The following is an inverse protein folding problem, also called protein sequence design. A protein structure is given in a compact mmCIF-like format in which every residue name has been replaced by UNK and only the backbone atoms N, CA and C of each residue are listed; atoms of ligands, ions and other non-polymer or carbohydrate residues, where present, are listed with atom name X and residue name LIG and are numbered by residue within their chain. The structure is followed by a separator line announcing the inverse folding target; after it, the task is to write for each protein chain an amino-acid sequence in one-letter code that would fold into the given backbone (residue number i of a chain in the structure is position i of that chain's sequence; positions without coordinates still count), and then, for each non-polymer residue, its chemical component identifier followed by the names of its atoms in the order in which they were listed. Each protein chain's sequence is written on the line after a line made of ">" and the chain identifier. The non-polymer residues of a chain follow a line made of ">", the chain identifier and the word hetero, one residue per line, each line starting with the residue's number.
data_IF_531522832486
#
_entry.id   IF_531522832486
#
_cell.length_a   1.000
_cell.length_b   1.000
_cell.length_c   1.000
_cell.angle_alpha   90.00
_cell.angle_beta   90.00
_cell.angle_gamma   90.00
#
_symmetry.space_group_name_H-M   'P 1'
#
loop_
_entity.id
_entity.type
_entity.pdbx_description
1 polymer ?
#
# COMPACT_ATOMS: atom_id res chain seq x y z
N UNK A 1 -4.98 -17.88 5.49
CA UNK A 1 -4.67 -16.74 6.07
C UNK A 1 -3.48 -16.08 5.40
N UNK A 2 -3.91 -14.18 5.18
CA UNK A 2 -2.91 -13.65 5.00
C UNK A 2 -2.11 -12.93 5.75
N UNK A 3 -0.36 -13.51 5.66
CA UNK A 3 0.71 -13.18 6.72
C UNK A 3 0.22 -11.04 6.93
N UNK A 4 -0.16 -10.55 5.55
CA UNK A 4 -0.37 -9.59 5.78
C UNK A 4 -0.99 -8.88 6.58
N UNK A 5 -2.29 -9.46 6.19
CA UNK A 5 -3.55 -8.99 7.25
C UNK A 5 -3.33 -8.90 8.62
N UNK A 6 -2.73 -9.77 8.71
CA UNK A 6 -2.48 -10.34 10.54
C UNK A 6 -1.29 -9.44 11.09
N UNK A 7 -0.37 -8.57 9.71
CA UNK A 7 0.51 -7.75 10.30
C UNK A 7 0.04 -6.70 10.61
N UNK A 8 -0.66 -5.78 9.65
CA UNK A 8 -2.17 -4.97 9.93
C UNK A 8 -2.66 -5.17 11.07
N UNK A 9 -3.24 -5.89 11.65
CA UNK A 9 -4.10 -6.07 12.61
C UNK A 9 -3.49 -6.08 13.65
N UNK A 10 -2.02 -6.32 14.52
CA UNK A 10 -1.60 -6.37 15.43
C UNK A 10 -0.45 -5.09 15.53
N UNK A 11 -0.01 -4.42 14.73
CA UNK A 11 0.92 -3.40 14.61
C UNK A 11 2.24 -4.05 14.56
N UNK A 12 2.59 -4.90 14.41
CA UNK A 12 4.24 -5.52 14.54
C UNK A 12 4.78 -5.11 13.59
N UNK A 13 5.77 -3.59 14.15
CA UNK A 13 6.60 -3.11 13.14
C UNK A 13 7.44 -4.25 12.71
N UNK A 14 8.14 -5.00 13.70
CA UNK A 14 9.38 -6.68 13.32
C UNK A 14 8.73 -7.35 12.19
N UNK A 15 7.08 -7.49 12.39
CA UNK A 15 7.08 -8.96 11.32
C UNK A 15 6.68 -7.79 9.89
N UNK A 16 6.06 -6.83 9.49
CA UNK A 16 6.24 -6.05 8.16
C UNK A 16 7.65 -6.02 8.08
N UNK A 17 8.70 -5.56 9.00
CA UNK A 17 10.14 -5.75 8.33
C UNK A 17 10.79 -7.32 8.06
N UNK A 18 10.31 -8.06 8.47
CA UNK A 18 11.11 -9.28 8.14
C UNK A 18 9.61 -9.97 6.65
N UNK A 19 8.25 -9.51 6.61
CA UNK A 19 7.45 -9.53 5.51
C UNK A 19 8.55 -8.41 4.11
N UNK A 20 8.36 -7.35 4.51
CA UNK A 20 9.45 -6.74 3.61
C UNK A 20 10.94 -7.41 2.75
N UNK A 21 11.37 -7.82 4.28
CA UNK A 21 12.87 -8.53 3.71
C UNK A 21 12.78 -10.05 3.11
N UNK A 22 11.53 -10.71 3.21
CA UNK A 22 11.71 -11.96 2.37
C UNK A 22 10.79 -11.31 0.87
N UNK A 23 9.66 -10.64 0.92
CA UNK A 23 9.56 -10.10 -0.64
C UNK A 23 10.67 -9.10 -1.31
N UNK A 24 11.50 -8.76 -0.87
CA UNK A 24 12.58 -8.05 -1.24
C UNK A 24 13.62 -9.33 -1.73
N UNK A 25 14.06 -10.16 -0.90
CA UNK A 25 15.11 -11.63 -0.99
C UNK A 25 13.94 -12.21 -2.23
N UNK A 26 12.62 -11.99 -2.58
CA UNK A 26 12.07 -12.96 -3.52
C UNK A 26 11.94 -12.30 -4.87
N UNK A 27 11.66 -10.95 -4.82
CA UNK A 27 11.13 -10.20 -5.65
C UNK A 27 10.20 -9.96 -6.02
N UNK A 28 9.31 -10.23 -5.15
CA UNK A 28 7.46 -10.36 -4.98
C UNK A 28 6.75 -8.92 -4.98
N UNK A 29 7.35 -8.23 -5.65
CA UNK A 29 6.56 -6.55 -6.10
C UNK A 29 5.37 -6.68 -6.29
N UNK A 30 4.07 -6.34 -5.76
CA UNK A 30 2.80 -6.44 -6.55
C UNK A 30 2.41 -4.92 -6.51
N UNK A 31 1.10 -4.49 -7.89
CA UNK A 31 0.61 -3.47 -6.97
C UNK A 31 0.13 -3.17 -5.61
N UNK A 32 -0.09 -3.76 -5.19
CA UNK A 32 -0.62 -3.94 -2.98
C UNK A 32 0.36 -3.26 -2.29
N UNK A 33 1.80 -3.42 -2.60
CA UNK A 33 3.14 -3.52 -1.91
C UNK A 33 4.11 -2.55 -2.16
N UNK A 34 3.84 -2.49 -3.55
CA UNK A 34 5.25 -1.94 -3.83
C UNK A 34 5.80 -0.47 -3.19
N UNK A 35 4.73 0.41 -2.74
CA UNK A 35 5.24 1.37 -2.07
C UNK A 35 5.67 1.57 -0.50
N UNK A 36 4.99 0.04 -0.04
CA UNK A 36 5.50 0.09 1.50
C UNK A 36 7.33 -0.81 1.66
N UNK A 37 6.96 -1.76 0.26
CA UNK A 37 8.67 -1.76 -0.16
C UNK A 37 9.73 -0.89 -0.12
N UNK A 38 9.01 0.26 -1.15
CA UNK A 38 9.63 1.14 -1.60
C UNK A 38 10.20 2.23 -0.37
N UNK A 39 9.15 2.35 0.56
CA UNK A 39 9.46 3.88 1.80
C UNK A 39 9.82 2.52 2.62
N UNK A 40 10.36 1.63 3.00
CA UNK A 40 11.09 0.43 3.81
C UNK A 40 12.41 0.60 3.44
N UNK A 41 12.29 0.37 1.97
CA UNK A 41 14.15 0.43 1.26
C UNK A 41 14.35 1.68 1.44
N UNK A 42 13.68 3.07 1.27
CA UNK A 42 14.28 4.53 1.40
C UNK A 42 14.57 4.28 3.36
N UNK A 43 14.18 4.01 4.39
CA UNK A 43 14.63 4.26 5.66
C UNK A 43 15.59 2.97 6.12
N UNK A 44 15.84 2.04 5.47
CA UNK A 44 16.68 1.27 5.22
C UNK A 44 18.39 1.47 4.45
N UNK A 45 18.05 2.76 3.39
CA UNK A 45 19.15 3.33 2.54
C UNK A 45 19.63 2.18 1.49
N UNK A 46 18.77 1.25 1.42
CA UNK A 46 18.91 -0.61 0.27
C UNK A 46 18.95 0.49 -0.89
N UNK A 47 19.57 1.04 -2.04
CA UNK A 47 19.45 1.54 -3.33
C UNK A 47 19.07 0.87 -4.56
N UNK A 48 19.44 -0.79 -4.16
CA UNK A 48 18.83 -1.41 -5.16
C UNK A 48 17.84 -1.81 -4.95
N UNK A 49 16.92 -2.34 -3.95
CA UNK A 49 15.55 -2.43 -3.70
C UNK A 49 14.97 -1.27 -4.11
N UNK A 50 15.12 0.34 -3.76
CA UNK A 50 14.32 1.57 -4.66
C UNK A 50 14.33 1.44 -5.45
N UNK A 51 15.15 1.07 -6.33
CA UNK A 51 15.63 1.41 -8.02
C UNK A 51 14.34 -0.03 -7.86
N UNK A 52 14.88 -0.97 -8.33
CA UNK A 52 13.86 -2.00 -8.49
C UNK A 52 12.10 -1.67 -8.08
N UNK A 53 11.90 -1.21 -7.10
CA UNK A 53 10.48 -0.42 -7.13
C UNK A 53 10.04 0.49 -7.73
N UNK A 54 10.77 1.38 -8.14
CA UNK A 54 10.90 2.34 -9.00
C UNK A 54 10.90 2.15 -10.21
N UNK A 55 11.73 1.43 -11.11
CA UNK A 55 11.22 0.58 -11.98
C UNK A 55 9.93 -0.02 -12.45
N UNK A 56 9.25 -0.83 -11.24
CA UNK A 56 8.39 -1.62 -10.97
C UNK A 56 7.61 -0.62 -11.32
N UNK A 57 6.68 0.53 -10.56
CA UNK A 57 6.44 1.53 -10.83
C UNK A 57 5.93 2.41 -11.91
N UNK A 58 7.33 2.91 -12.74
CA UNK A 58 7.37 3.25 -14.23
C UNK A 58 6.57 2.15 -14.89
N UNK A 59 6.62 1.07 -14.94
CA UNK A 59 6.66 0.30 -15.70
C UNK A 59 4.81 -0.03 -15.71
N UNK A 60 4.45 -0.33 -14.65
CA UNK A 60 3.33 -0.30 -14.44
C UNK A 60 1.99 0.48 -14.06
N UNK A 61 2.66 1.70 -14.21
CA UNK A 61 1.88 2.81 -13.95
C UNK A 61 0.66 3.22 -13.77
N UNK A 62 0.30 2.69 -14.78
CA UNK A 62 -1.49 2.73 -15.49
C UNK A 62 -2.23 1.33 -14.56
N UNK A 63 -1.45 0.44 -14.64
CA UNK A 63 -2.33 -0.99 -13.76
C UNK A 63 -2.36 -0.80 -12.19
N UNK A 64 -1.15 -0.04 -11.30
CA UNK A 64 -1.07 0.36 -10.28
C UNK A 64 -2.19 1.38 -10.02
N UNK A 65 -2.24 2.50 -10.84
CA UNK A 65 -3.47 3.37 -10.66
C UNK A 65 -4.67 2.99 -10.95
N UNK A 66 -5.10 2.19 -11.79
CA UNK A 66 -6.46 1.53 -11.97
C UNK A 66 -6.91 0.21 -10.26
N UNK A 67 -5.30 -0.56 -10.65
CA UNK A 67 -6.03 -1.07 -8.81
C UNK A 67 -6.15 0.02 -7.17
N UNK A 68 -5.08 1.07 -7.30
CA UNK A 68 -5.61 1.84 -6.01
C UNK A 68 -6.58 2.79 -6.09
N UNK A 69 -7.64 3.18 -7.46
CA UNK A 69 -8.87 3.51 -7.28
C UNK A 69 -9.72 2.47 -7.15
N UNK A 70 -9.67 1.24 -7.47
CA UNK A 70 -10.44 -0.11 -7.19
C UNK A 70 -10.55 0.20 -5.83
N UNK A 71 -9.41 -0.56 -5.09
CA UNK A 71 -9.24 0.00 -3.56
C UNK A 71 -10.26 0.96 -3.00
N UNK A 72 -9.99 2.06 -3.27
CA UNK A 72 -10.36 3.27 -2.85
C UNK A 72 -12.12 3.18 -2.98
N UNK A 73 -12.01 2.73 -3.93
CA UNK A 73 -13.73 2.67 -4.29
C UNK A 73 -14.03 1.67 -3.38
N UNK A 74 -13.93 0.43 -3.40
CA UNK A 74 -14.16 -0.77 -2.31
C UNK A 74 -14.19 -0.03 -1.02
N UNK A 75 -13.04 0.80 -0.41
CA UNK A 75 -13.37 1.06 1.29
C UNK A 75 -14.30 1.72 0.99
N UNK A 76 -14.55 2.95 -0.06
CA UNK A 76 -15.44 3.91 0.08
C UNK A 76 -17.08 3.34 0.47
N UNK A 77 -17.30 1.84 -0.33
CA UNK A 77 -18.25 1.40 0.11
C UNK A 77 -18.30 1.08 1.15
N UNK A 78 -17.19 0.16 1.68
CA UNK A 78 -17.22 -0.38 2.86
C UNK A 78 -17.66 0.37 3.82
N UNK A 79 -17.24 2.14 3.79
CA UNK A 79 -17.08 3.11 4.60
C UNK A 79 -18.87 3.56 4.15
N UNK A 80 -19.69 3.84 3.21
CA UNK A 80 -21.12 3.97 3.20
C UNK A 80 -21.99 2.49 4.07
N UNK A 81 -21.58 1.64 4.32
CA UNK A 81 -22.32 0.51 4.77
C UNK A 81 -21.91 0.40 6.36
N UNK A 82 -21.12 0.77 6.86
CA UNK A 82 -21.08 1.15 8.34
C UNK A 82 -21.34 2.48 8.53
N UNK A 83 -22.91 1.98 9.12
CA UNK A 83 -23.87 3.62 9.67
C UNK A 83 -24.05 3.08 10.92
N UNK A 84 -24.09 2.04 11.86
CA UNK A 84 -24.50 1.57 12.93
C UNK A 84 -23.86 2.50 14.15
N UNK A 85 -24.33 2.86 15.39
CA UNK A 85 -23.93 3.00 16.71
C UNK A 85 -22.92 2.12 17.50
N UNK A 86 -21.37 2.31 16.80
CA UNK A 86 -20.62 1.68 17.30
C UNK A 86 -19.16 1.23 16.07
N UNK A 87 -19.79 1.75 15.12
CA UNK A 87 -18.62 1.87 13.64
C UNK A 87 -17.12 3.16 13.73
N UNK A 88 -17.83 4.02 14.98
CA UNK A 88 -16.95 4.49 15.21
C UNK A 88 -15.19 4.72 14.47
N UNK A 89 -14.96 3.61 15.68
CA UNK A 89 -13.62 3.09 15.22
C UNK A 89 -13.06 2.47 13.58
N UNK A 90 -14.45 1.80 12.72
CA UNK A 90 -14.09 0.98 12.21
C UNK A 90 -14.30 2.13 10.85
N UNK A 91 -15.02 2.59 10.66
CA UNK A 91 -15.20 4.13 9.73
C UNK A 91 -13.88 5.00 9.92
N UNK A 92 -12.91 5.06 11.17
CA UNK A 92 -12.10 6.13 11.21
C UNK A 92 -10.73 4.97 10.76
N UNK A 93 -10.80 3.68 10.63
CA UNK A 93 -9.59 2.76 10.73
C UNK A 93 -9.74 2.75 8.82
N UNK A 94 -11.14 2.78 7.65
CA UNK A 94 -11.33 2.74 6.99
C UNK A 94 -11.03 4.40 5.94
N UNK A 95 -11.02 5.31 7.00
CA UNK A 95 -10.99 6.71 6.48
C UNK A 95 -9.27 6.41 6.61
N UNK A 96 -8.43 6.40 6.86
CA UNK A 96 -7.04 6.14 7.12
C UNK A 96 -6.71 5.51 6.22
N UNK A 97 -7.50 4.32 5.92
CA UNK A 97 -6.53 3.59 4.59
C UNK A 97 -6.87 3.85 3.14
N UNK A 98 -8.09 4.35 3.03
CA UNK A 98 -8.44 5.80 1.93
C UNK A 98 -7.31 6.42 1.88
N UNK A 99 -6.88 7.36 2.99
CA UNK A 99 -5.74 8.54 3.25
C UNK A 99 -4.54 8.09 2.18
N UNK A 100 -4.51 6.54 3.19
CA UNK A 100 -2.95 5.74 2.65
C UNK A 100 -2.78 5.70 1.19
N UNK A 101 -4.09 5.20 0.68
CA UNK A 101 -4.03 5.18 -1.13
C UNK A 101 -4.18 5.83 -1.63
N UNK A 102 -4.80 7.40 -1.37
CA UNK A 102 -4.86 8.45 -2.31
C UNK A 102 -3.43 9.03 -1.91
N UNK A 103 -2.66 8.64 -1.09
CA UNK A 103 -1.38 9.31 -0.71
C UNK A 103 -0.34 8.60 -1.86
N UNK A 104 -0.88 7.23 -1.69
CA UNK A 104 -0.15 6.16 -2.50
C UNK A 104 -0.52 6.55 -4.06
N UNK A 105 -1.31 7.26 -4.73
CA UNK A 105 -1.67 7.93 -5.78
C UNK A 105 -1.17 9.11 -6.19
N UNK A 106 -0.96 10.34 -5.54
CA UNK A 106 -0.01 11.38 -5.00
C UNK A 106 1.77 10.74 -5.57
N UNK A 107 2.09 10.08 -4.91
CA UNK A 107 3.05 9.30 -5.36
C UNK A 107 3.50 8.94 -6.40
N UNK A 108 2.70 8.37 -6.54
CA UNK A 108 2.42 7.51 -8.39
C UNK A 108 2.34 8.81 -9.32
N UNK A 109 1.74 10.12 -9.14
CA UNK A 109 2.28 10.55 -10.07
C UNK A 109 3.62 11.39 -9.98
N UNK A 110 3.89 11.39 -9.45
CA UNK A 110 5.31 11.93 -9.20
C UNK A 110 6.34 10.81 -10.20
N UNK A 111 5.85 9.73 -10.81
CA UNK A 111 6.71 8.56 -11.67
C UNK A 111 6.10 8.75 -12.59
N UNK A 112 4.53 9.02 -12.80
CA UNK A 112 3.92 8.72 -14.09
C UNK A 112 3.00 9.54 -13.77
N UNK A 113 2.92 10.59 -14.46
CA UNK A 113 2.37 11.89 -14.39
C UNK A 113 0.84 12.03 -15.36
N UNK A 114 -0.12 12.17 -15.42
CA UNK A 114 -1.25 12.38 -16.20
C UNK A 114 -0.99 12.91 -17.29
N UNK A 115 -1.29 12.20 -18.61
CA UNK A 115 -1.15 13.28 -19.96
C UNK A 115 -2.67 13.32 -20.04
#
# INVERSE_FOLDING_TARGET
>A
MDLLRLSHEYDIIRLKKLIAHEIVVHKKVTHGNVFDVRGYAMQRESTDIQEHCEAYIRKNGSSIRTYLNGEIEEQRKLLEQSTGDGDGARRAEIRSLISELENNLVVLDTFVPQQ
#
